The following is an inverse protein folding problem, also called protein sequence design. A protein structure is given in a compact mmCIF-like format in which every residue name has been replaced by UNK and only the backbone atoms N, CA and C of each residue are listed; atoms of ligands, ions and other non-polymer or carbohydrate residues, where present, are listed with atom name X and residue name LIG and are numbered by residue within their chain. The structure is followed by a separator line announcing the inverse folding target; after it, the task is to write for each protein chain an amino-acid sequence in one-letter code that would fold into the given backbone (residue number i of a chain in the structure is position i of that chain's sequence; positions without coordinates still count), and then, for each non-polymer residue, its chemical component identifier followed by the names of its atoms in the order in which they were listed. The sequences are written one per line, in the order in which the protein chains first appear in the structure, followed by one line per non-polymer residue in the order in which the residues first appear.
data_IF_855116263167
#
_entry.id   IF_855116263167
#
_cell.length_a   1.000
_cell.length_b   1.000
_cell.length_c   1.000
_cell.angle_alpha   90.00
_cell.angle_beta   90.00
_cell.angle_gamma   90.00
#
_symmetry.space_group_name_H-M   'P 1'
#
loop_
_entity.id
_entity.type
_entity.pdbx_description
1 polymer ?
#
# COMPACT_ATOMS: atom_id res chain seq x y z
N UNK A 1 -15.34 13.70 -14.04
CA UNK A 1 -15.98 13.44 -12.50
C UNK A 1 -17.32 12.87 -12.90
N UNK A 2 -17.84 13.65 -13.89
CA UNK A 2 -19.63 13.55 -14.69
C UNK A 2 -19.65 12.11 -15.02
N UNK A 3 -18.58 11.71 -15.76
CA UNK A 3 -18.66 9.80 -16.22
C UNK A 3 -18.78 9.03 -15.01
N UNK A 4 -17.61 9.40 -14.30
CA UNK A 4 -17.82 8.45 -13.20
C UNK A 4 -18.68 8.34 -12.57
N UNK A 5 -19.21 9.24 -12.20
CA UNK A 5 -20.77 9.75 -10.92
C UNK A 5 -21.92 9.35 -11.40
N UNK A 6 -22.18 8.97 -12.71
CA UNK A 6 -23.06 8.58 -13.89
C UNK A 6 -22.87 7.22 -14.30
N UNK A 7 -21.56 6.35 -13.86
CA UNK A 7 -21.49 5.37 -14.26
C UNK A 7 -22.80 4.37 -13.44
N UNK A 8 -23.22 3.37 -14.63
CA UNK A 8 -23.68 2.21 -14.39
C UNK A 8 -23.19 0.89 -13.81
N UNK A 9 -23.78 0.23 -13.01
CA UNK A 9 -23.10 -0.82 -12.48
C UNK A 9 -21.99 -1.91 -13.25
N UNK A 10 -21.08 -2.37 -12.81
CA UNK A 10 -20.13 -2.84 -14.03
C UNK A 10 -19.82 -1.94 -14.53
N UNK A 11 -19.94 -1.19 -15.18
CA UNK A 11 -19.23 0.00 -16.08
C UNK A 11 -17.56 -0.46 -16.00
N UNK A 12 -16.91 -0.28 -17.64
CA UNK A 12 -15.65 -0.63 -18.06
C UNK A 12 -15.50 0.72 -18.55
N UNK A 13 -14.59 1.66 -18.25
CA UNK A 13 -13.44 3.07 -18.32
C UNK A 13 -12.02 2.25 -18.87
N UNK A 14 -12.40 1.97 -20.31
CA UNK A 14 -10.91 2.13 -21.15
C UNK A 14 -10.69 2.93 -21.49
N UNK A 15 -9.25 3.46 -20.90
CA UNK A 15 -8.55 4.96 -21.10
C UNK A 15 -7.46 4.56 -22.30
N UNK A 16 -7.38 5.76 -22.98
CA UNK A 16 -6.43 5.91 -23.65
C UNK A 16 -5.79 6.82 -23.20
N UNK A 17 -4.29 7.24 -23.87
CA UNK A 17 -3.36 7.59 -23.14
C UNK A 17 -3.44 9.14 -22.84
N UNK A 18 -3.17 10.27 -21.83
CA UNK A 18 -3.45 10.98 -21.23
C UNK A 18 -3.49 11.32 -20.13
N UNK A 19 -4.13 12.85 -19.97
CA UNK A 19 -4.32 13.44 -18.29
C UNK A 19 -5.94 13.58 -17.95
N UNK A 20 -6.43 13.08 -17.09
CA UNK A 20 -7.72 12.97 -16.68
C UNK A 20 -7.77 13.37 -15.53
N UNK A 21 -8.63 14.88 -15.21
CA UNK A 21 -8.77 15.39 -13.91
C UNK A 21 -10.21 14.43 -13.43
N UNK A 22 -10.27 14.29 -12.17
CA UNK A 22 -11.18 13.57 -12.00
C UNK A 22 -12.28 14.93 -11.25
N UNK A 23 -11.27 16.28 -10.71
CA UNK A 23 -12.65 16.96 -10.60
C UNK A 23 -11.14 18.58 -10.51
N UNK A 24 -11.95 19.51 -11.57
CA UNK A 24 -10.86 20.91 -11.13
C UNK A 24 -11.10 20.85 -9.38
N UNK A 25 -9.29 21.60 -8.74
CA UNK A 25 -9.13 22.17 -7.70
C UNK A 25 -10.54 22.71 -7.39
N UNK A 26 -10.39 22.73 -6.46
CA UNK A 26 -11.60 23.52 -5.59
C UNK A 26 -10.95 25.10 -5.57
N UNK A 27 -11.33 26.35 -5.10
CA UNK A 27 -11.06 27.13 -5.17
C UNK A 27 -10.61 28.25 -3.52
N UNK A 28 -11.21 26.95 -2.29
CA UNK A 28 -9.98 26.94 -1.15
C UNK A 28 -9.11 26.06 -0.80
N UNK A 29 -8.59 24.89 -2.13
CA UNK A 29 -7.81 24.18 -2.21
C UNK A 29 -7.42 22.85 -1.54
N UNK A 30 -9.34 22.62 -1.17
CA UNK A 30 -9.53 21.51 -1.21
C UNK A 30 -10.00 20.12 -2.36
N UNK A 31 -9.32 18.98 -2.33
CA UNK A 31 -8.95 18.02 -3.00
C UNK A 31 -10.90 17.63 -4.01
N UNK A 32 -10.45 17.33 -5.19
CA UNK A 32 -10.88 16.34 -6.03
C UNK A 32 -11.26 15.24 -5.89
N UNK A 33 -12.06 14.80 -5.63
CA UNK A 33 -12.36 13.62 -5.01
C UNK A 33 -13.73 13.06 -6.01
N UNK A 34 -13.89 11.89 -6.09
CA UNK A 34 -15.02 11.10 -7.12
C UNK A 34 -15.89 10.18 -6.09
N UNK A 35 -16.80 10.12 -5.70
CA UNK A 35 -17.58 9.31 -4.95
C UNK A 35 -17.89 8.26 -6.25
N UNK A 36 -17.56 6.95 -5.77
CA UNK A 36 -17.51 5.50 -6.79
C UNK A 36 -18.53 4.96 -5.84
N UNK A 37 -19.99 5.25 -6.61
CA UNK A 37 -21.24 4.77 -5.95
C UNK A 37 -22.17 2.83 -6.33
N UNK A 38 -21.00 2.74 -7.37
CA UNK A 38 -21.93 1.80 -8.12
C UNK A 38 -20.48 1.00 -8.46
N UNK A 39 -20.52 -0.65 -9.11
CA UNK A 39 -19.14 -1.63 -9.82
C UNK A 39 -18.26 -0.78 -10.74
N UNK A 40 -17.13 -0.61 -10.56
CA UNK A 40 -16.68 -0.25 -12.16
C UNK A 40 -14.96 -0.46 -12.14
N UNK A 41 -14.76 -0.78 -13.35
CA UNK A 41 -13.58 -1.08 -13.70
C UNK A 41 -12.81 0.12 -14.76
N UNK A 42 -11.64 0.38 -14.43
CA UNK A 42 -10.58 1.77 -14.95
C UNK A 42 -9.46 0.79 -15.00
N UNK A 43 -9.14 1.15 -16.89
CA UNK A 43 -8.12 0.51 -17.02
C UNK A 43 -7.42 1.37 -18.51
N UNK A 44 -6.09 1.80 -17.85
CA UNK A 44 -5.47 2.08 -19.41
C UNK A 44 -4.84 1.00 -20.57
N UNK A 45 -5.36 0.84 -21.70
CA UNK A 45 -4.92 0.21 -23.06
C UNK A 45 -3.99 -0.07 -23.42
N UNK A 46 -2.72 0.48 -22.98
CA UNK A 46 -1.42 0.75 -23.33
C UNK A 46 -0.49 0.49 -22.30
N UNK A 47 -0.30 -0.80 -22.02
CA UNK A 47 0.63 -1.03 -20.78
C UNK A 47 2.04 -0.24 -20.65
N UNK A 48 2.61 0.37 -21.41
CA UNK A 48 3.58 1.15 -22.01
C UNK A 48 3.57 2.57 -22.13
N UNK A 49 2.25 2.91 -21.79
CA UNK A 49 1.92 4.64 -22.03
C UNK A 49 0.62 5.00 -21.31
N UNK A 50 0.71 4.56 -20.20
CA UNK A 50 -0.10 4.76 -19.24
C UNK A 50 -1.30 5.94 -19.02
N UNK A 51 -2.58 5.99 -18.94
CA UNK A 51 -2.99 6.90 -18.15
C UNK A 51 -3.10 7.61 -17.26
N UNK A 52 -2.98 9.13 -17.15
CA UNK A 52 -2.84 9.84 -15.91
C UNK A 52 -4.19 10.31 -15.22
N UNK A 53 -4.39 9.81 -13.99
CA UNK A 53 -5.72 10.07 -13.35
C UNK A 53 -5.26 11.22 -12.34
N UNK A 54 -5.96 12.54 -12.46
CA UNK A 54 -5.20 13.13 -11.30
C UNK A 54 -6.63 13.32 -10.59
N UNK A 55 -6.24 12.96 -9.00
CA UNK A 55 -7.69 13.01 -8.16
C UNK A 55 -7.58 11.71 -6.98
N UNK A 56 -8.62 11.45 -6.26
CA UNK A 56 -8.65 10.85 -5.44
C UNK A 56 -9.75 9.70 -5.14
N UNK A 57 -10.05 9.08 -5.10
CA UNK A 57 -11.43 8.01 -4.56
C UNK A 57 -12.14 7.88 -3.41
N UNK A 58 -13.96 8.32 -3.69
CA UNK A 58 -14.20 7.85 -2.48
C UNK A 58 -14.88 6.67 -2.25
N UNK A 59 -14.60 5.60 -1.87
CA UNK A 59 -15.39 4.41 -1.83
C UNK A 59 -17.12 4.52 -1.20
N UNK A 60 -18.22 4.78 -1.81
CA UNK A 60 -19.37 5.31 -1.68
C UNK A 60 -20.09 4.27 -1.67
N UNK A 61 -20.20 2.89 -1.65
CA UNK A 61 -21.42 2.17 -2.26
C UNK A 61 -20.70 1.24 -3.29
N UNK A 62 -19.94 1.47 -3.80
CA UNK A 62 -19.66 0.37 -5.01
C UNK A 62 -19.45 -0.49 -4.03
N UNK A 63 -19.53 -1.72 -4.94
CA UNK A 63 -19.74 -3.23 -4.16
C UNK A 63 -18.15 -4.14 -5.12
N UNK A 64 -17.51 -3.27 -6.21
CA UNK A 64 -16.46 -4.05 -6.60
C UNK A 64 -15.85 -2.81 -7.43
N UNK A 65 -14.64 -2.59 -7.44
CA UNK A 65 -13.37 -1.67 -7.83
C UNK A 65 -12.45 -2.18 -8.14
N UNK A 66 -12.29 -1.85 -9.79
CA UNK A 66 -10.79 -2.22 -10.05
C UNK A 66 -10.32 -1.06 -10.69
N UNK A 67 -9.06 -1.14 -10.95
CA UNK A 67 -7.66 0.36 -11.38
C UNK A 67 -7.03 -0.87 -11.81
N UNK A 68 -6.64 -0.60 -12.99
CA UNK A 68 -5.95 -1.49 -13.94
C UNK A 68 -4.90 -0.38 -14.50
N UNK A 69 -3.61 -0.78 -14.87
CA UNK A 69 -2.58 0.05 -15.54
C UNK A 69 -2.62 1.35 -15.62
N UNK A 70 -3.22 2.27 -15.05
CA UNK A 70 -2.64 3.86 -14.95
C UNK A 70 -1.71 4.41 -14.15
N UNK A 71 -1.44 5.84 -13.60
CA UNK A 71 -0.97 6.71 -13.01
C UNK A 71 -1.88 7.43 -12.07
N UNK A 72 -2.10 7.04 -10.97
CA UNK A 72 -3.12 7.64 -10.21
C UNK A 72 -1.91 8.64 -9.38
N UNK A 73 -2.23 10.12 -9.81
CA UNK A 73 -1.38 11.06 -9.20
C UNK A 73 -2.12 12.26 -8.72
N UNK A 74 -1.86 12.16 -7.22
CA UNK A 74 -2.24 13.15 -6.27
C UNK A 74 -1.74 14.16 -5.94
N UNK A 75 -0.34 14.82 -6.73
CA UNK A 75 0.18 15.73 -7.05
C UNK A 75 -0.47 17.14 -7.02
N UNK A 76 -1.69 17.17 -7.54
CA UNK A 76 -2.33 18.08 -7.54
C UNK A 76 -3.24 18.27 -6.18
N UNK A 77 -3.54 17.38 -5.59
CA UNK A 77 -4.12 17.19 -4.59
C UNK A 77 -3.23 17.86 -3.17
N UNK A 78 -4.30 19.45 -2.86
CA UNK A 78 -3.28 19.53 -1.69
C UNK A 78 -4.13 19.61 -0.64
N UNK A 79 -5.37 19.00 -0.55
CA UNK A 79 -5.38 18.28 0.60
C UNK A 79 -4.92 16.96 1.77
N UNK A 80 -4.78 16.81 2.71
CA UNK A 80 -4.35 15.92 3.17
C UNK A 80 -4.70 14.06 3.31
N UNK A 81 -6.03 14.30 2.23
CA UNK A 81 -6.49 12.92 2.23
C UNK A 81 -6.32 11.68 1.17
N UNK A 82 -6.36 10.70 1.85
CA UNK A 82 -6.00 9.40 1.22
C UNK A 82 -6.59 8.86 -0.25
N UNK A 83 -5.66 8.32 -1.11
CA UNK A 83 -5.63 7.81 -2.32
C UNK A 83 -7.49 7.42 -2.66
N UNK A 84 -7.38 6.56 -1.34
CA UNK A 84 -8.67 5.92 -1.29
C UNK A 84 -9.54 5.78 -0.22
N UNK A 85 -10.62 6.56 0.03
CA UNK A 85 -11.58 6.76 1.43
C UNK A 85 -12.74 5.98 1.56
N UNK A 86 -12.68 5.11 1.94
CA UNK A 86 -14.25 4.42 2.10
C UNK A 86 -14.66 5.14 3.38
N UNK A 87 -16.34 5.94 2.64
CA UNK A 87 -17.53 6.16 2.83
C UNK A 87 -18.55 6.26 3.33
N UNK A 88 -19.11 4.49 3.06
CA UNK A 88 -19.76 4.39 3.26
C UNK A 88 -19.64 2.45 3.72
N UNK A 89 -20.41 2.01 5.02
CA UNK A 89 -20.85 1.13 5.42
C UNK A 89 -21.66 -0.24 4.83
N UNK A 90 -21.11 -1.03 5.04
CA UNK A 90 -21.64 -2.35 3.87
C UNK A 90 -20.85 -3.34 3.11
N UNK A 91 -21.32 -4.20 2.66
CA UNK A 91 -20.23 -4.90 2.09
C UNK A 91 -20.00 -4.58 0.60
N UNK A 92 -18.55 -5.39 0.78
CA UNK A 92 -17.69 -5.01 -0.57
C UNK A 92 -17.44 -6.14 -1.04
N UNK A 93 -17.33 -6.78 -2.76
CA UNK A 93 -16.81 -7.79 -3.08
C UNK A 93 -14.89 -7.29 -2.69
N UNK A 94 -14.26 -6.63 -3.67
CA UNK A 94 -13.27 -6.12 -3.61
C UNK A 94 -12.81 -4.62 -3.68
N UNK A 95 -11.53 -3.93 -3.48
CA UNK A 95 -11.05 -3.43 -4.13
C UNK A 95 -9.62 -4.23 -4.91
N UNK A 96 -9.43 -3.83 -6.03
CA UNK A 96 -8.00 -4.45 -6.82
C UNK A 96 -7.59 -3.28 -7.53
N UNK A 97 -6.25 -3.37 -7.27
CA UNK A 97 -5.29 -2.19 -8.32
C UNK A 97 -4.33 -2.96 -8.32
N UNK A 98 -4.19 -2.70 -9.69
CA UNK A 98 -3.28 -3.58 -10.11
C UNK A 98 -2.23 -2.67 -11.32
N UNK A 99 -0.91 -3.03 -11.57
CA UNK A 99 0.28 -2.75 -12.83
C UNK A 99 -0.23 -1.12 -12.82
N UNK A 100 -0.48 -0.89 -11.45
CA UNK A 100 -0.80 0.77 -11.09
C UNK A 100 0.40 2.02 -10.95
N UNK A 101 0.75 3.25 -11.40
CA UNK A 101 2.10 3.53 -10.37
C UNK A 101 0.93 4.69 -9.29
N UNK A 102 0.83 4.96 -8.17
CA UNK A 102 0.07 5.49 -7.19
C UNK A 102 1.26 6.38 -6.41
N UNK A 103 1.70 7.86 -6.91
CA UNK A 103 2.10 9.33 -6.42
C UNK A 103 1.59 10.37 -5.73
N UNK A 104 2.10 10.49 -4.69
CA UNK A 104 1.88 11.40 -4.09
C UNK A 104 2.57 12.71 -4.52
N UNK A 105 3.19 13.72 -3.27
CA UNK A 105 4.31 14.54 -3.42
C UNK A 105 4.65 14.99 -2.30
N UNK A 106 5.85 15.52 -1.92
CA UNK A 106 6.45 16.27 -0.72
C UNK A 106 5.95 17.08 -0.54
N UNK A 107 4.98 17.35 0.87
CA UNK A 107 4.37 18.51 1.23
C UNK A 107 3.06 18.21 0.90
N UNK A 108 2.65 17.31 0.23
CA UNK A 108 0.95 17.47 -0.28
C UNK A 108 0.65 15.80 -0.69
N UNK A 109 -0.52 15.81 -1.55
CA UNK A 109 -0.79 14.74 -2.10
C UNK A 109 -0.98 13.81 -1.72
N UNK A 110 -2.23 12.64 -1.47
CA UNK A 110 -2.05 11.79 -0.65
C UNK A 110 -1.15 11.58 0.71
N UNK A 111 -1.29 12.96 1.28
CA UNK A 111 -0.16 12.95 2.19
C UNK A 111 -1.26 11.91 3.43
N UNK A 112 -2.11 11.56 4.03
CA UNK A 112 -2.61 10.63 4.80
C UNK A 112 -2.76 9.28 4.40
N UNK A 113 -1.75 9.02 3.41
CA UNK A 113 -1.82 7.68 3.33
C UNK A 113 -2.68 7.03 1.88
N UNK A 114 -2.57 5.86 1.41
CA UNK A 114 -2.80 5.15 0.67
C UNK A 114 -4.67 4.98 0.44
N UNK A 115 -5.17 4.41 1.56
CA UNK A 115 -6.13 3.91 2.09
C UNK A 115 -6.51 4.16 3.64
N UNK A 116 -7.97 4.11 3.34
CA UNK A 116 -8.43 4.64 4.55
C UNK A 116 -9.57 4.37 5.15
N UNK A 117 -9.79 3.72 6.10
CA UNK A 117 -11.49 2.55 6.63
C UNK A 117 -11.91 2.58 7.64
N UNK A 118 -12.66 3.73 7.55
CA UNK A 118 -12.69 4.10 9.12
C UNK A 118 -14.37 3.68 9.27
N UNK A 119 -15.02 2.91 8.91
CA UNK A 119 -16.73 2.51 8.45
C UNK A 119 -16.34 1.21 8.29
N UNK A 120 -17.95 1.02 9.00
CA UNK A 120 -18.17 -0.57 8.92
C UNK A 120 -18.14 -1.59 8.09
N UNK A 121 -17.04 -1.18 6.90
CA UNK A 121 -17.34 -2.08 5.47
C UNK A 121 -16.59 -3.62 5.68
N UNK A 122 -17.35 -4.30 5.11
CA UNK A 122 -16.53 -5.97 5.39
C UNK A 122 -16.67 -6.55 3.54
N UNK A 123 -15.30 -5.85 3.12
CA UNK A 123 -14.89 -6.51 2.42
C UNK A 123 -13.92 -8.04 1.66
N UNK A 124 -14.61 -8.69 0.90
CA UNK A 124 -14.09 -9.64 0.47
C UNK A 124 -12.18 -9.75 0.37
N UNK A 125 -11.75 -9.12 -0.79
CA UNK A 125 -10.41 -8.20 -0.66
C UNK A 125 -10.24 -7.02 -1.20
N UNK A 126 -9.02 -6.71 -0.49
CA UNK A 126 -8.53 -5.81 -0.65
C UNK A 126 -6.92 -5.87 -1.47
N UNK A 127 -6.45 -5.60 -3.10
CA UNK A 127 -5.30 -5.97 -3.35
C UNK A 127 -4.58 -5.19 -4.01
N UNK A 128 -3.13 -4.44 -3.55
CA UNK A 128 -2.70 -4.14 -4.57
C UNK A 128 -1.36 -4.97 -5.25
N UNK A 129 -1.20 -4.68 -6.22
CA UNK A 129 -0.61 -6.20 -7.30
C UNK A 129 0.39 -5.49 -8.29
N UNK A 130 1.52 -5.74 -8.78
CA UNK A 130 2.63 -4.99 -9.17
C UNK A 130 2.44 -3.51 -9.47
N UNK A 131 2.30 -2.83 -8.66
CA UNK A 131 2.60 -1.10 -8.14
C UNK A 131 3.71 -0.58 -7.91
N UNK A 132 3.50 0.34 -8.20
CA UNK A 132 4.60 1.51 -7.78
C UNK A 132 3.86 2.44 -7.26
N UNK A 133 4.90 2.44 -5.57
CA UNK A 133 3.83 3.14 -4.67
C UNK A 133 4.57 4.27 -3.90
N UNK A 134 4.44 5.68 -4.03
CA UNK A 134 5.95 6.54 -3.65
C UNK A 134 5.50 7.85 -3.38
N UNK A 135 6.20 8.88 -2.66
CA UNK A 135 6.14 10.03 -2.24
C UNK A 135 4.94 10.17 -1.66
N UNK A 136 4.42 9.29 -0.46
CA UNK A 136 3.56 9.45 0.05
C UNK A 136 3.82 9.61 1.70
N UNK A 137 4.28 10.44 2.45
CA UNK A 137 4.41 10.88 3.20
C UNK A 137 3.43 10.70 4.23
N UNK A 138 2.57 10.21 4.57
CA UNK A 138 1.22 9.69 5.63
C UNK A 138 1.32 11.22 6.76
N UNK A 139 1.35 12.52 6.76
CA UNK A 139 1.24 13.40 7.38
C UNK A 139 0.11 13.42 7.98
N UNK A 140 -0.24 12.84 9.34
CA UNK A 140 -1.44 12.68 10.01
C UNK A 140 -2.55 11.28 9.99
N UNK A 141 -1.76 10.38 8.61
CA UNK A 141 -2.80 9.16 9.05
C UNK A 141 -1.74 8.27 8.41
N UNK A 142 -1.91 6.81 9.22
CA UNK A 142 -1.21 6.00 8.48
C UNK A 142 -0.96 5.43 7.23
N UNK A 143 -0.03 4.56 6.29
CA UNK A 143 0.13 4.60 5.14
C UNK A 143 -1.28 3.55 5.16
N UNK A 144 -1.53 2.43 4.89
CA UNK A 144 -3.10 1.63 4.83
C UNK A 144 -3.48 1.45 6.08
N UNK A 145 -4.72 2.30 6.66
CA UNK A 145 -5.44 2.68 7.78
C UNK A 145 -6.44 2.33 7.91
N UNK A 146 -6.72 0.93 7.91
CA UNK A 146 -8.29 0.46 8.71
C UNK A 146 -8.45 0.72 10.11
N UNK A 147 -9.62 0.99 10.25
CA UNK A 147 -9.86 1.19 11.86
C UNK A 147 -10.85 0.24 12.41
N UNK A 148 -12.17 0.22 11.17
CA UNK A 148 -12.96 -0.53 11.22
C UNK A 148 -13.49 -1.36 9.96
N UNK A 149 -13.13 -1.37 9.28
CA UNK A 149 -13.08 -2.12 8.12
C UNK A 149 -12.95 -3.71 8.37
N UNK A 150 -13.46 -4.53 8.20
CA UNK A 150 -13.38 -5.58 7.75
C UNK A 150 -12.52 -6.26 6.47
N UNK A 151 -11.62 -7.04 6.45
CA UNK A 151 -11.00 -7.65 4.88
C UNK A 151 -11.29 -8.94 5.58
N UNK A 152 -11.51 -10.15 4.40
CA UNK A 152 -11.26 -11.25 4.04
C UNK A 152 -9.71 -11.83 3.74
N UNK A 153 -8.88 -10.90 2.34
CA UNK A 153 -8.17 -10.53 2.63
C UNK A 153 -7.68 -9.47 2.31
N UNK A 154 -6.80 -8.80 2.68
CA UNK A 154 -5.34 -7.89 2.13
C UNK A 154 -4.25 -8.26 1.64
N UNK A 155 -3.69 -7.62 0.62
CA UNK A 155 -2.43 -8.50 -0.42
C UNK A 155 -1.96 -6.76 -0.64
N UNK A 156 -0.82 -7.51 -0.64
CA UNK A 156 0.39 -6.53 -1.22
C UNK A 156 1.57 -7.35 -1.86
N UNK A 157 1.02 -7.67 -3.52
CA UNK A 157 2.42 -8.44 -3.68
C UNK A 157 3.14 -7.76 -4.95
N UNK A 158 3.97 -8.07 -5.40
CA UNK A 158 5.24 -7.33 -6.65
C UNK A 158 4.90 -6.44 -6.60
N UNK A 159 5.00 -5.51 -5.31
CA UNK A 159 4.72 -3.57 -5.19
C UNK A 159 6.10 -3.35 -4.76
N UNK A 160 6.45 -2.12 -4.97
CA UNK A 160 7.61 -1.48 -4.75
C UNK A 160 6.91 -0.20 -4.14
N UNK A 161 7.62 -0.14 -3.12
CA UNK A 161 7.25 1.33 -1.81
C UNK A 161 8.50 2.26 -1.57
N UNK A 162 8.54 3.46 -2.26
CA UNK A 162 9.59 4.21 -1.70
C UNK A 162 9.40 5.87 -1.14
N UNK A 163 9.56 6.02 -0.57
CA UNK A 163 9.62 7.56 -0.14
C UNK A 163 8.01 7.70 0.56
N UNK A 164 7.70 6.49 1.41
CA UNK A 164 6.40 6.40 1.81
C UNK A 164 6.36 6.57 3.32
N UNK A 165 5.15 7.32 4.48
CA UNK A 165 5.23 7.22 5.89
C UNK A 165 6.40 6.68 6.46
N UNK A 166 7.26 7.63 6.44
CA UNK A 166 8.26 7.85 7.23
C UNK A 166 8.28 8.08 8.81
N UNK A 167 6.90 8.66 8.88
CA UNK A 167 6.78 8.61 10.20
C UNK A 167 5.46 8.19 10.76
N UNK A 168 5.02 7.60 9.88
CA UNK A 168 3.73 6.49 10.22
C UNK A 168 3.84 5.45 10.11
N UNK A 169 2.66 4.23 10.70
CA UNK A 169 2.77 3.03 10.48
C UNK A 169 2.54 2.88 9.46
N UNK A 170 2.90 1.54 8.28
CA UNK A 170 2.64 1.48 7.29
C UNK A 170 1.48 0.39 7.30
N UNK A 171 0.97 -0.39 7.75
CA UNK A 171 0.31 -1.50 7.33
C UNK A 171 -1.17 -1.23 8.91
N UNK A 172 -1.85 -0.34 9.58
CA UNK A 172 -2.65 -0.38 10.44
C UNK A 172 -4.09 -1.18 10.20
N UNK A 173 -4.31 -2.02 11.25
CA UNK A 173 -5.31 -2.75 11.29
C UNK A 173 -5.97 -3.10 11.98
N UNK A 174 -7.44 -2.10 12.69
CA UNK A 174 -7.48 -1.90 13.71
C UNK A 174 -8.81 -2.59 14.45
N UNK A 175 -9.85 -3.41 13.85
CA UNK A 175 -10.53 -3.65 13.72
C UNK A 175 -10.94 -5.40 14.59
N UNK A 176 -10.88 -5.18 15.92
CA UNK A 176 -10.81 -6.18 16.87
C UNK A 176 -12.00 -7.00 16.49
N UNK A 177 -13.36 -7.23 16.56
CA UNK A 177 -14.51 -7.56 16.18
C UNK A 177 -14.82 -8.59 15.12
N UNK A 178 -13.82 -8.35 14.01
CA UNK A 178 -14.30 -9.52 12.50
C UNK A 178 -12.92 -9.65 12.44
N UNK A 179 -11.76 -8.92 12.39
CA UNK A 179 -10.63 -9.48 12.17
C UNK A 179 -9.58 -10.83 11.80
N UNK A 180 -10.67 -11.73 13.15
CA UNK A 180 -10.22 -12.88 13.33
C UNK A 180 -10.27 -14.16 12.42
N UNK A 181 -10.85 -13.60 10.61
CA UNK A 181 -10.33 -14.29 9.59
C UNK A 181 -9.60 -14.02 8.58
N UNK A 182 -9.25 -12.57 8.53
CA UNK A 182 -8.43 -11.99 7.87
C UNK A 182 -6.77 -12.83 7.83
N UNK A 183 -6.62 -12.92 6.21
CA UNK A 183 -5.87 -12.67 5.68
C UNK A 183 -4.41 -11.82 4.77
N UNK A 184 -3.53 -11.59 5.79
CA UNK A 184 -2.70 -10.31 5.06
C UNK A 184 -1.28 -11.04 4.55
N UNK A 185 -1.25 -10.48 3.55
CA UNK A 185 -0.25 -10.88 2.67
C UNK A 185 0.97 -10.37 1.86
N UNK A 186 2.16 -9.96 2.18
CA UNK A 186 2.88 -8.95 1.42
C UNK A 186 4.48 -10.16 1.20
N UNK A 187 4.04 -9.92 -0.66
CA UNK A 187 4.84 -10.82 -0.82
C UNK A 187 5.88 -10.17 -2.35
N UNK A 188 6.70 -10.71 -2.61
CA UNK A 188 7.79 -10.19 -3.93
C UNK A 188 7.26 -8.38 -3.29
N UNK A 189 7.49 -7.83 -2.42
CA UNK A 189 7.84 -6.99 -2.05
C UNK A 189 9.15 -6.07 -1.98
N UNK A 190 9.58 -4.26 -2.97
CA UNK A 190 10.50 -3.82 -2.56
C UNK A 190 10.13 -2.82 -1.68
N UNK A 191 10.30 -2.65 -0.72
CA UNK A 191 10.26 -1.69 0.68
C UNK A 191 11.35 -1.00 0.98
N UNK A 192 11.81 0.61 0.54
CA UNK A 192 13.18 1.12 0.87
C UNK A 192 12.46 2.26 1.55
N UNK A 193 13.08 2.69 2.81
CA UNK A 193 12.89 3.54 3.85
C UNK A 193 10.98 3.64 4.38
N UNK A 194 10.25 3.02 4.46
CA UNK A 194 9.15 2.63 5.16
C UNK A 194 9.37 2.45 6.68
N UNK A 195 8.20 3.47 7.14
CA UNK A 195 7.84 3.42 8.84
C UNK A 195 9.38 3.79 9.60
N UNK A 196 10.06 4.52 8.85
CA UNK A 196 11.76 5.02 9.05
C UNK A 196 11.79 5.51 10.48
N UNK A 197 10.91 6.37 11.08
CA UNK A 197 11.11 6.83 12.18
C UNK A 197 10.71 5.99 13.20
N UNK A 198 10.98 5.21 13.84
CA UNK A 198 10.93 3.85 14.91
C UNK A 198 9.33 3.47 14.65
N UNK A 199 8.59 3.55 13.37
CA UNK A 199 7.02 3.24 13.73
C UNK A 199 7.05 1.86 12.79
N UNK A 200 5.86 1.08 12.80
CA UNK A 200 5.30 -0.42 12.88
C UNK A 200 5.21 -0.45 11.56
N UNK A 201 5.50 -1.58 10.66
CA UNK A 201 5.34 -2.23 9.92
C UNK A 201 3.90 -2.97 9.74
N UNK A 202 3.94 -3.07 10.90
CA UNK A 202 2.38 -4.13 11.20
C UNK A 202 1.74 -3.26 12.59
N UNK A 203 1.03 -2.63 12.38
CA UNK A 203 0.17 -1.98 13.20
C UNK A 203 -1.34 -2.88 13.74
N UNK A 204 -1.08 -4.16 14.15
CA UNK A 204 -2.10 -5.41 13.75
C UNK A 204 -2.81 -5.11 15.10
N UNK A 205 -3.83 -4.57 15.53
CA UNK A 205 -4.02 -4.62 16.77
C UNK A 205 -5.01 -5.76 17.39
N UNK A 206 -5.53 -6.61 16.49
CA UNK A 206 -6.60 -7.49 17.05
C UNK A 206 -6.57 -8.68 16.20
N UNK A 207 -5.52 -9.17 15.49
CA UNK A 207 -4.80 -10.17 15.32
C UNK A 207 -5.65 -10.37 13.44
N UNK A 208 -4.78 -10.65 12.53
CA UNK A 208 -5.54 -11.59 11.70
C UNK A 208 -5.37 -13.21 11.60
N UNK A 209 -5.72 -14.15 11.06
CA UNK A 209 -5.95 -15.37 10.98
C UNK A 209 -4.55 -16.20 10.64
N UNK A 210 -4.04 -15.24 9.83
CA UNK A 210 -3.02 -15.15 9.00
C UNK A 210 -2.18 -14.06 8.11
N UNK A 211 -0.72 -13.82 8.74
CA UNK A 211 0.33 -12.96 8.48
C UNK A 211 1.09 -13.88 7.42
N UNK A 212 1.20 -13.50 6.45
CA UNK A 212 2.53 -13.75 5.54
C UNK A 212 3.25 -12.65 5.03
N UNK A 213 4.81 -12.69 5.26
CA UNK A 213 5.29 -11.95 5.04
C UNK A 213 6.83 -12.47 4.51
N UNK A 214 7.01 -12.95 2.80
CA UNK A 214 7.68 -13.41 2.06
C UNK A 214 8.21 -12.67 0.73
N UNK A 215 9.79 -13.63 0.46
CA UNK A 215 10.03 -12.53 -1.19
C UNK A 215 10.54 -11.18 -0.67
N UNK A 216 10.10 -10.56 0.43
CA UNK A 216 10.43 -9.51 0.45
C UNK A 216 11.83 -9.02 0.50
N UNK A 217 11.93 -7.42 -0.18
CA UNK A 217 13.29 -6.34 0.52
C UNK A 217 13.09 -5.86 0.89
N UNK A 218 12.99 -5.32 1.90
CA UNK A 218 13.07 -4.71 3.37
C UNK A 218 14.56 -3.70 3.50
N UNK A 219 14.88 -2.21 3.45
CA UNK A 219 16.05 -1.48 3.10
C UNK A 219 15.98 -0.22 3.73
N UNK A 220 16.68 0.45 4.56
CA UNK A 220 16.98 1.61 4.86
C UNK A 220 15.88 2.08 5.99
N UNK A 221 14.60 1.38 7.00
CA UNK A 221 14.22 1.63 7.77
C UNK A 221 14.77 1.26 9.39
N UNK A 222 14.25 2.31 9.80
CA UNK A 222 14.51 2.21 11.73
C UNK A 222 13.34 1.69 12.12
N UNK A 223 12.06 1.30 11.23
CA UNK A 223 11.23 0.22 11.89
C UNK A 223 11.24 -0.85 12.75
N UNK A 224 9.80 -0.90 13.54
CA UNK A 224 10.17 -2.30 13.95
C UNK A 224 8.70 -3.04 13.64
N UNK A 225 8.47 -4.62 13.83
CA UNK A 225 7.80 -4.99 13.30
C UNK A 225 6.50 -4.65 14.02
N UNK A 226 6.25 -4.98 15.64
CA UNK A 226 5.22 -3.91 16.34
C UNK A 226 5.18 -3.83 17.68
N UNK A 227 4.29 -3.50 17.95
CA UNK A 227 3.95 -3.08 19.54
C UNK A 227 2.96 -3.54 20.38
N UNK A 228 2.20 -4.18 19.33
CA UNK A 228 0.96 -4.60 19.59
C UNK A 228 1.31 -5.81 19.88
N UNK A 229 1.05 -6.70 21.12
CA UNK A 229 0.89 -7.82 21.84
C UNK A 229 -0.29 -8.42 21.05
N UNK A 230 -1.16 -8.04 20.47
CA UNK A 230 -2.40 -9.48 19.75
C UNK A 230 -1.61 -9.16 18.36
N UNK A 231 -0.42 -8.45 17.80
CA UNK A 231 -0.73 -9.09 16.04
C UNK A 231 -0.05 -10.11 16.35
N UNK A 232 -0.36 -11.21 15.21
CA UNK A 232 0.02 -12.27 15.32
C UNK A 232 1.26 -12.33 14.42
N UNK A 233 2.10 -13.40 14.98
CA UNK A 233 3.61 -13.49 14.20
C UNK A 233 3.44 -13.72 12.81
N UNK A 234 4.06 -13.05 11.89
CA UNK A 234 4.10 -13.55 10.68
C UNK A 234 4.65 -14.16 9.40
N UNK A 235 4.26 -15.72 9.28
CA UNK A 235 4.75 -16.50 8.48
C UNK A 235 5.72 -15.90 7.51
N UNK A 236 6.64 -16.38 7.74
CA UNK A 236 8.44 -15.47 7.32
C UNK A 236 9.06 -16.38 6.62
N UNK A 237 9.17 -15.72 5.20
CA UNK A 237 9.70 -16.79 4.22
C UNK A 237 10.79 -16.05 3.78
N UNK A 238 12.23 -16.27 2.99
CA UNK A 238 12.80 -15.90 1.57
C UNK A 238 13.24 -14.08 2.02
N UNK A 239 13.26 -13.42 2.36
CA UNK A 239 13.22 -12.00 2.96
C UNK A 239 14.52 -11.51 3.00
N UNK A 240 14.88 -10.37 2.25
CA UNK A 240 15.99 -10.02 2.11
C UNK A 240 16.01 -8.18 2.88
N UNK A 241 17.33 -7.95 4.13
CA UNK A 241 16.98 -7.00 5.10
C UNK A 241 18.52 -6.56 4.78
N UNK A 242 18.28 -5.09 4.39
CA UNK A 242 19.81 -3.93 4.66
C UNK A 242 19.50 -2.98 5.46
N UNK A 243 20.15 -2.58 5.93
CA UNK A 243 20.17 -1.61 6.89
C UNK A 243 18.87 -1.49 7.74
N UNK A 244 18.42 -2.51 8.48
CA UNK A 244 16.52 -2.31 9.08
C UNK A 244 17.04 -2.84 10.41
N UNK A 245 18.38 -2.48 11.26
CA UNK A 245 18.85 -2.74 12.38
C UNK A 245 18.02 -3.27 13.86
N UNK A 246 16.88 -2.66 13.65
CA UNK A 246 15.95 -2.87 14.17
C UNK A 246 14.80 -4.12 14.12
N UNK A 247 14.91 -4.28 12.86
CA UNK A 247 13.56 -5.31 12.46
C UNK A 247 14.41 -6.52 13.22
N UNK A 248 15.48 -7.00 12.82
CA UNK A 248 16.01 -8.07 14.01
C UNK A 248 16.52 -8.15 15.15
N UNK A 249 16.14 -7.34 15.78
CA UNK A 249 16.36 -7.21 17.34
C UNK A 249 14.67 -7.42 17.84
N UNK A 250 14.88 -8.67 18.66
CA UNK A 250 13.26 -8.74 19.63
C UNK A 250 14.16 -8.12 21.18
N UNK A 251 13.37 -7.38 21.32
CA UNK A 251 13.55 -6.02 22.53
C UNK A 251 12.40 -6.68 23.57
N UNK A 252 11.48 -7.39 23.84
CA UNK A 252 10.21 -7.97 24.28
C UNK A 252 10.69 -8.98 25.35
N UNK A 253 11.69 -8.91 26.42
CA UNK A 253 12.15 -9.50 27.46
C UNK A 253 11.12 -9.59 28.43
N UNK A 254 10.20 -8.63 28.38
CA UNK A 254 9.41 -8.69 29.05
C UNK A 254 7.46 -8.41 28.68
N UNK A 255 7.51 -8.21 27.71
CA UNK A 255 6.08 -8.06 27.01
C UNK A 255 5.82 -6.49 26.41
N UNK A 256 6.81 -6.29 27.01
CA UNK A 256 6.72 -4.26 26.63
C UNK A 256 7.43 -3.51 25.71
N UNK A 257 8.26 -4.28 25.11
CA UNK A 257 9.14 -4.17 24.20
C UNK A 257 8.98 -3.69 22.59
N UNK A 258 9.71 -2.26 22.06
CA UNK A 258 9.36 -1.65 20.56
C UNK A 258 9.17 -2.99 19.40
N UNK A 259 9.31 -4.03 19.42
CA UNK A 259 9.93 -5.18 18.60
C UNK A 259 9.41 -6.64 18.95
N UNK A 260 8.36 -7.01 18.97
CA UNK A 260 7.74 -8.47 19.07
C UNK A 260 8.56 -9.82 18.52
N UNK A 261 9.28 -9.59 17.02
CA UNK A 261 9.08 -10.92 16.44
C UNK A 261 10.64 -10.26 15.92
N UNK A 262 11.10 -11.80 15.23
CA UNK A 262 12.48 -11.48 14.50
C UNK A 262 12.43 -12.83 13.20
N UNK A 263 12.66 -12.10 12.23
CA UNK A 263 12.47 -13.51 11.14
C UNK A 263 13.76 -14.46 10.66
N UNK A 264 13.33 -15.46 11.25
CA UNK A 264 14.10 -16.56 11.19
C UNK A 264 14.63 -16.81 9.70
N UNK A 265 13.71 -16.29 8.50
CA UNK A 265 14.24 -16.63 7.37
C UNK A 265 15.61 -15.65 6.63
N UNK A 266 15.57 -14.45 7.87
CA UNK A 266 16.04 -13.52 6.91
C UNK A 266 17.79 -13.42 6.62
N UNK A 267 17.67 -12.88 5.02
CA UNK A 267 19.07 -12.63 4.44
C UNK A 267 19.63 -11.23 4.96
N UNK A 268 20.33 -10.84 5.58
CA UNK A 268 21.11 -9.59 6.14
C UNK A 268 22.20 -9.01 5.04
N UNK A 269 21.88 -8.24 3.63
CA UNK A 269 22.67 -8.50 2.53
C UNK A 269 21.83 -6.98 1.37
N UNK A 270 22.99 -6.36 1.06
CA UNK A 270 22.61 -5.35 0.60
C UNK A 270 22.50 -5.70 -0.80
N UNK A 271 21.06 -5.17 -1.11
CA UNK A 271 20.62 -5.47 -2.93
C UNK A 271 21.68 -4.63 -3.89
N UNK A 272 22.47 -3.69 -3.67
CA UNK A 272 22.98 -2.97 -4.32
C UNK A 272 22.05 -1.93 -5.49
N UNK A 273 20.92 -1.19 -5.16
CA UNK A 273 20.02 -0.92 -6.19
C UNK A 273 21.22 -0.29 -7.23
N UNK A 274 20.53 -0.03 -8.56
CA UNK A 274 20.72 0.72 -9.45
C UNK A 274 21.07 2.57 -9.06
N UNK A 275 19.80 3.09 -8.84
CA UNK A 275 19.49 4.50 -8.28
C UNK A 275 18.31 4.39 -7.40
N UNK A 276 18.14 3.82 -6.26
CA UNK A 276 16.41 4.27 -5.57
C UNK A 276 15.95 5.59 -5.31
N UNK A 277 17.36 6.18 -5.66
CA UNK A 277 16.68 7.99 -4.50
C UNK A 277 15.93 8.72 -6.36
N UNK A 278 16.50 7.24 -7.08
CA UNK A 278 14.96 7.86 -8.81
C UNK A 278 14.08 6.54 -8.67
N UNK A 279 14.00 5.67 -7.86
CA UNK A 279 12.68 4.72 -8.17
C UNK A 279 13.52 3.88 -8.65
N UNK A 280 15.06 3.37 -9.30
CA UNK A 280 15.22 2.37 -10.29
C UNK A 280 16.11 1.26 -8.60
N UNK A 281 15.29 0.54 -9.00
CA UNK A 281 15.16 -0.61 -7.54
C UNK A 281 15.92 -2.19 -7.77
N UNK A 282 16.70 -1.57 -9.47
CA UNK A 282 17.24 -2.80 -10.18
C UNK A 282 18.09 -3.06 -9.51
N UNK A 283 18.52 -4.48 -9.11
CA UNK A 283 19.42 -5.07 -8.23
C UNK A 283 20.77 -5.46 -8.72
N UNK A 284 21.18 -5.06 -7.77
CA UNK A 284 22.76 -4.82 -8.63
C UNK A 284 24.22 -6.02 -7.98
N UNK A 285 23.22 -6.65 -7.24
CA UNK A 285 23.94 -7.80 -6.40
C UNK A 285 23.20 -9.03 -6.35
N UNK A 286 24.40 -9.87 -7.13
CA UNK A 286 24.36 -11.02 -8.03
C UNK A 286 23.50 -12.10 -6.93
N UNK A 287 24.17 -12.25 -6.08
CA UNK A 287 23.93 -13.00 -4.60
C UNK A 287 22.08 -13.09 -4.40
N UNK A 288 22.13 -11.52 -4.00
CA UNK A 288 20.22 -11.32 -3.68
C UNK A 288 19.53 -11.41 -4.97
N UNK A 289 19.87 -11.27 -6.32
CA UNK A 289 19.31 -11.67 -7.55
C UNK A 289 18.86 -12.91 -7.64
N UNK A 290 19.75 -13.61 -7.63
CA UNK A 290 19.52 -14.89 -7.28
C UNK A 290 18.05 -15.80 -6.36
N UNK A 291 18.02 -15.22 -5.19
CA UNK A 291 16.95 -15.45 -4.42
C UNK A 291 15.78 -15.29 -4.89
N UNK A 292 15.50 -14.50 -6.25
CA UNK A 292 14.44 -14.04 -6.67
C UNK A 292 13.02 -12.89 -5.74
N UNK A 293 14.10 -12.73 -5.11
CA UNK A 293 12.90 -11.69 -3.91
C UNK A 293 12.32 -10.10 -4.05
N UNK A 294 11.75 -9.53 -3.65
CA UNK A 294 11.97 -7.94 -3.94
C UNK A 294 10.22 -7.92 -4.96
N UNK A 295 9.95 -7.16 -5.67
CA UNK A 295 9.12 -6.39 -6.86
C UNK A 295 10.36 -7.12 -8.38
N UNK A 296 9.54 -8.25 -8.87
CA UNK A 296 9.83 -8.76 -10.31
C UNK A 296 10.81 -8.08 -11.28
N UNK A 297 9.99 -6.78 -11.58
CA UNK A 297 10.58 -6.02 -11.93
C UNK A 297 11.67 -5.37 -11.99
N UNK A 298 12.46 -5.46 -10.84
CA UNK A 298 13.76 -5.29 -10.49
C UNK A 298 14.91 -6.04 -10.43
N UNK A 299 14.57 -7.70 -10.88
CA UNK A 299 15.42 -8.51 -11.24
C UNK A 299 16.15 -8.27 -12.42
N UNK A 300 17.15 -8.30 -12.81
CA UNK A 300 18.30 -7.74 -13.54
C UNK A 300 18.01 -8.72 -14.77
N UNK A 301 17.42 -8.55 -16.27
CA UNK A 301 17.46 -9.02 -17.68
C UNK A 301 18.62 -9.97 -17.18
N UNK A 302 18.25 -11.33 -17.79
CA UNK A 302 19.18 -12.22 -18.23
C UNK A 302 19.89 -11.97 -19.43
#
# INVERSE_FOLDING_TARGET
KSLLSKATDGEVFALMPGTYQLAAAEADGTTSSVALKTSIVIKGIYPTDKPVIQGRFEINGATSVEIDNVVLDGSLNNSSDQAFNFKKAGDMEKLVVSNTEIKGKEGGGFAKGICYINVAAKIGEVTFDNCDIHDIQCDGGDFFDSRKGYMSALNFKNCTFYNVCASRDFIRYDDGKIAKETVLTVDHCTIDGAANNKKRLLYVRNGCSKIVWSNNIVTNTKAVWTNQSKTKEPEFQNNVYFNCASLNVVVWADGKGDNAFKDPSATEKDPKYKNAKKGDFTIGNEAVAKLKVGAEKWYAAE
#
